data_IF_264579375747
#
_entry.id   IF_264579375747
#
_cell.length_a   1.000
_cell.length_b   1.000
_cell.length_c   1.000
_cell.angle_alpha   90.00
_cell.angle_beta   90.00
_cell.angle_gamma   90.00
#
_symmetry.space_group_name_H-M   'P 1'
#
loop_
_entity.id
_entity.type
_entity.pdbx_description
1 polymer ?
#
# COMPACT_ATOMS: atom_id res chain seq x y z
N UNK A 1 11.26 -19.84 -7.89
CA UNK A 1 11.37 -18.11 -7.92
C UNK A 1 11.86 -17.62 -6.49
N UNK A 2 12.74 -17.06 -6.75
CA UNK A 2 12.99 -16.71 -5.76
C UNK A 2 12.31 -14.67 -5.20
N UNK A 3 11.63 -14.83 -4.20
CA UNK A 3 10.51 -13.53 -3.74
C UNK A 3 11.72 -12.20 -3.54
N UNK A 4 12.16 -11.04 -4.34
CA UNK A 4 12.87 -10.46 -4.32
C UNK A 4 12.03 -8.85 -3.93
N UNK A 5 10.92 -8.39 -4.38
CA UNK A 5 9.94 -7.37 -3.93
C UNK A 5 8.46 -8.17 -2.86
N UNK A 6 8.63 -8.23 -1.54
CA UNK A 6 7.50 -8.55 -1.04
C UNK A 6 6.18 -7.64 -1.31
N UNK A 7 6.95 -6.56 -1.27
CA UNK A 7 5.42 -5.42 -1.06
C UNK A 7 5.03 -5.30 -2.73
N UNK A 8 5.94 -4.62 -3.70
CA UNK A 8 5.77 -5.30 -5.16
C UNK A 8 4.51 -6.23 -5.40
N UNK A 9 4.68 -7.66 -4.95
CA UNK A 9 3.85 -8.92 -4.56
C UNK A 9 2.33 -8.09 -4.02
N UNK A 10 2.60 -7.59 -2.89
CA UNK A 10 0.98 -7.17 -2.21
C UNK A 10 0.74 -6.30 -3.21
N UNK A 11 1.04 -5.34 -3.94
CA UNK A 11 0.57 -4.16 -4.36
C UNK A 11 -0.01 -5.09 -6.13
N UNK A 12 0.82 -5.77 -6.48
CA UNK A 12 0.06 -6.36 -7.68
C UNK A 12 -0.54 -7.41 -7.26
N UNK A 13 -0.79 -8.41 -6.79
CA UNK A 13 -2.31 -9.22 -5.80
C UNK A 13 -3.60 -8.44 -5.84
N UNK A 14 -3.42 -6.79 -5.12
CA UNK A 14 -4.38 -5.87 -4.81
C UNK A 14 -5.02 -5.29 -6.18
N UNK A 15 -4.09 -5.37 -7.10
CA UNK A 15 -4.18 -4.34 -8.61
C UNK A 15 -4.81 -5.60 -9.42
N UNK A 16 -4.45 -6.76 -9.53
CA UNK A 16 -4.89 -7.72 -10.30
C UNK A 16 -6.70 -8.39 -9.44
N UNK A 17 -6.58 -8.63 -8.70
CA UNK A 17 -7.63 -8.47 -7.27
C UNK A 17 -8.67 -7.85 -7.58
N UNK A 18 -8.76 -6.30 -7.87
CA UNK A 18 -9.42 -5.41 -7.92
C UNK A 18 -10.05 -5.13 -9.24
N UNK A 19 -8.59 -5.71 -10.89
CA UNK A 19 -9.32 -5.79 -11.93
C UNK A 19 -10.15 -7.30 -11.97
N UNK A 20 -10.12 -7.91 -11.70
CA UNK A 20 -10.86 -9.04 -11.61
C UNK A 20 -12.45 -9.21 -10.71
N UNK A 21 -12.38 -8.15 -9.80
CA UNK A 21 -13.63 -7.41 -8.92
C UNK A 21 -13.98 -8.61 -8.05
N UNK A 22 -12.41 -9.25 -7.51
CA UNK A 22 -12.60 -10.20 -6.71
C UNK A 22 -13.27 -9.45 -5.22
N UNK A 23 -13.70 -9.83 -4.23
CA UNK A 23 -14.42 -9.33 -3.19
C UNK A 23 -12.87 -9.28 -1.99
N UNK A 24 -11.97 -10.09 -1.94
CA UNK A 24 -10.91 -9.90 -1.04
C UNK A 24 -9.68 -10.82 -1.95
N UNK A 25 -8.26 -10.67 -1.58
CA UNK A 25 -6.94 -10.90 -1.96
C UNK A 25 -6.10 -11.49 -0.37
N UNK A 26 -5.16 -12.38 -0.72
CA UNK A 26 -4.09 -12.97 -0.01
C UNK A 26 -3.04 -12.82 -0.38
N UNK A 27 -2.15 -12.28 0.95
CA UNK A 27 -0.75 -12.01 0.75
C UNK A 27 -0.02 -12.98 1.89
N UNK A 28 1.27 -13.08 2.10
CA UNK A 28 1.92 -13.93 2.98
C UNK A 28 2.21 -12.30 4.23
N UNK A 29 1.85 -12.80 5.57
CA UNK A 29 1.95 -11.62 6.73
C UNK A 29 3.28 -10.97 6.57
N UNK A 30 3.32 -10.02 6.90
CA UNK A 30 4.58 -8.89 7.02
C UNK A 30 4.47 -7.72 8.38
N UNK A 31 5.21 -7.35 8.88
CA UNK A 31 4.65 -6.14 9.55
C UNK A 31 5.00 -4.64 8.48
N UNK A 32 5.28 -4.84 7.44
CA UNK A 32 5.85 -3.44 6.81
C UNK A 32 4.35 -3.73 5.40
N UNK A 33 4.46 -4.85 5.07
CA UNK A 33 2.27 -4.82 4.62
C UNK A 33 1.12 -4.47 5.26
N UNK A 34 1.48 -4.77 6.38
CA UNK A 34 0.29 -4.62 7.57
C UNK A 34 0.27 -3.14 7.43
N UNK A 35 1.54 -2.17 8.26
CA UNK A 35 1.26 -1.00 7.92
C UNK A 35 1.25 -0.41 7.05
N UNK A 36 1.37 -0.54 5.62
CA UNK A 36 0.83 -0.13 4.34
C UNK A 36 -1.11 -0.78 4.20
N UNK A 37 -1.18 -1.44 4.64
CA UNK A 37 -2.77 -1.93 4.79
C UNK A 37 -3.39 -1.20 5.92
N UNK A 38 -2.50 -0.58 6.80
CA UNK A 38 -3.36 0.51 7.93
C UNK A 38 -3.78 1.80 6.62
N UNK A 39 -2.48 2.22 6.44
CA UNK A 39 -2.44 3.35 5.14
C UNK A 39 -3.64 3.45 4.48
N UNK A 40 -4.00 1.87 3.74
CA UNK A 40 -4.61 2.07 2.88
C UNK A 40 -6.37 1.96 3.57
N UNK A 41 -6.42 1.75 4.16
CA UNK A 41 -7.54 0.97 4.83
C UNK A 41 -8.11 2.75 6.08
N UNK A 42 -7.08 3.62 6.44
CA UNK A 42 -7.35 4.80 6.93
C UNK A 42 -8.03 5.72 5.78
N UNK A 43 -7.30 5.32 4.88
CA UNK A 43 -7.43 6.71 3.71
C UNK A 43 -8.81 6.15 2.84
N UNK A 44 -9.58 5.13 3.34
CA UNK A 44 -10.65 4.61 3.20
C UNK A 44 -10.07 3.74 1.30
N UNK A 45 -9.64 3.37 1.14
CA UNK A 45 -9.40 2.46 -0.44
C UNK A 45 -9.40 1.14 -0.43
N UNK A 46 -9.12 0.46 0.67
CA UNK A 46 -9.57 -0.96 0.68
C UNK A 46 -10.69 -0.83 2.06
N UNK A 47 -11.64 -1.97 2.55
CA UNK A 47 -12.81 -2.14 3.27
C UNK A 47 -12.09 -2.64 4.81
N UNK A 48 -11.04 -2.81 4.38
CA UNK A 48 -10.05 -3.72 6.10
C UNK A 48 -9.16 -4.44 5.67
N UNK A 49 -8.57 -5.17 6.27
CA UNK A 49 -7.78 -6.43 6.78
C UNK A 49 -7.97 -7.25 7.77
N UNK A 50 -7.88 -8.61 7.43
CA UNK A 50 -7.52 -9.52 8.52
C UNK A 50 -6.32 -10.16 8.67
N UNK A 51 -5.47 -10.85 10.10
CA UNK A 51 -4.51 -11.52 10.25
C UNK A 51 -5.05 -13.21 10.05
N UNK A 52 -4.53 -14.06 8.93
CA UNK A 52 -5.41 -15.39 8.76
C UNK A 52 -3.95 -16.28 9.82
N UNK A 53 -3.96 -16.99 11.05
CA UNK A 53 -3.02 -17.76 11.35
C UNK A 53 -3.30 -18.84 11.09
N UNK A 54 -2.43 -19.79 9.91
CA UNK A 54 -2.72 -21.57 9.64
C UNK A 54 -2.06 -22.05 11.21
N UNK A 55 -1.55 -21.52 12.18
CA UNK A 55 -1.06 -22.89 13.08
C UNK A 55 -0.08 -23.55 12.61
N UNK A 56 1.06 -23.34 11.75
CA UNK A 56 1.79 -23.72 11.26
C UNK A 56 3.42 -22.94 11.27
N UNK A 57 2.83 -21.97 11.95
CA UNK A 57 4.19 -20.40 11.98
C UNK A 57 3.78 -19.82 10.41
N UNK A 58 2.81 -20.31 9.52
CA UNK A 58 2.91 -18.90 9.12
C UNK A 58 1.64 -18.26 8.85
N UNK A 59 1.45 -17.30 8.72
CA UNK A 59 0.30 -16.16 8.66
C UNK A 59 -0.15 -15.59 7.14
N UNK A 60 -1.07 -15.47 6.82
CA UNK A 60 -1.66 -14.48 5.67
C UNK A 60 -2.35 -13.07 6.22
N UNK A 61 -2.60 -11.97 5.26
CA UNK A 61 -3.14 -10.73 5.44
C UNK A 61 -4.48 -11.25 4.39
N UNK A 62 -5.58 -11.43 4.86
CA UNK A 62 -6.63 -11.44 3.79
C UNK A 62 -7.15 -9.85 3.61
N UNK A 63 -6.84 -9.72 2.33
CA UNK A 63 -7.31 -7.77 1.81
C UNK A 63 -8.69 -7.98 1.67
N UNK A 64 -9.73 -7.14 1.89
CA UNK A 64 -11.22 -6.80 1.16
C UNK A 64 -11.06 -5.81 0.31
N UNK A 65 -11.40 -5.81 -0.77
CA UNK A 65 -11.54 -4.64 -1.49
C UNK A 65 -12.71 -3.65 -1.51
N UNK A 66 -12.45 -2.70 -1.94
CA UNK A 66 -13.84 -1.84 -1.76
C UNK A 66 -14.03 -1.41 -3.11
N UNK A 67 -15.57 -1.49 -3.55
CA UNK A 67 -15.80 -0.98 -4.96
C UNK A 67 -17.11 -0.09 -4.36
N UNK A 68 -17.09 0.80 -5.30
CA UNK A 68 -18.03 1.71 -5.55
C UNK A 68 -19.26 2.25 -7.15
N UNK A 69 -20.28 1.61 -6.86
CA UNK A 69 -21.05 1.32 -8.29
C UNK A 69 -20.34 0.22 -9.66
N UNK A 70 -20.37 -0.35 -8.74
CA UNK A 70 -19.55 -2.09 -9.57
C UNK A 70 -18.12 -1.50 -9.72
N UNK A 71 -17.38 -0.27 -9.68
CA UNK A 71 -15.92 0.08 -10.05
C UNK A 71 -15.11 0.11 -8.49
N UNK A 72 -14.06 -0.78 -8.80
CA UNK A 72 -12.61 -0.55 -7.73
C UNK A 72 -12.79 0.99 -7.80
N UNK A 73 -13.22 1.04 -6.45
CA UNK A 73 -12.22 2.39 -5.69
C UNK A 73 -10.56 2.75 -6.11
N UNK A 74 -9.36 1.58 -5.75
CA UNK A 74 -8.70 1.71 -6.53
C UNK A 74 -8.67 1.84 -7.96
N UNK A 75 -8.02 2.88 -8.53
CA UNK A 75 -7.56 2.79 -10.02
C UNK A 75 -6.50 2.44 -10.49
N UNK A 76 -5.67 2.92 -9.92
CA UNK A 76 -4.18 2.46 -9.94
C UNK A 76 -3.42 2.31 -8.69
N UNK A 77 -2.58 1.42 -8.39
CA UNK A 77 -1.46 1.04 -7.45
C UNK A 77 -0.32 0.51 -7.71
N UNK A 78 0.67 1.43 -7.56
CA UNK A 78 2.01 1.25 -8.00
C UNK A 78 3.03 1.16 -7.24
N UNK A 79 4.11 0.36 -6.86
CA UNK A 79 5.71 0.14 -6.47
C UNK A 79 6.36 1.38 -6.88
N UNK A 80 6.90 2.13 -6.35
CA UNK A 80 7.84 3.28 -6.47
C UNK A 80 8.89 3.28 -6.26
N UNK A 81 9.31 3.19 -5.37
CA UNK A 81 10.84 2.57 -4.34
C UNK A 81 11.07 1.01 -4.72
N UNK A 82 11.93 0.24 -5.32
CA UNK A 82 12.56 -1.28 -5.61
C UNK A 82 13.53 -1.40 -5.17
N UNK A 83 14.13 -2.46 -4.81
CA UNK A 83 14.64 -2.86 -4.39
C UNK A 83 16.06 -2.74 -5.10
N UNK A 84 16.25 -2.76 -6.70
CA UNK A 84 17.23 -1.97 -7.47
C UNK A 84 17.20 -0.61 -7.51
N UNK A 85 16.15 -0.10 -6.87
CA UNK A 85 16.35 1.56 -6.97
C UNK A 85 15.30 2.11 -5.93
N UNK A 86 16.27 2.68 -4.74
CA UNK A 86 15.49 3.00 -3.62
C UNK A 86 15.08 4.72 -3.99
N UNK A 87 13.87 4.96 -3.52
CA UNK A 87 13.05 5.87 -4.09
C UNK A 87 13.15 7.26 -2.61
N UNK A 88 14.46 8.52 -2.56
CA UNK A 88 13.69 8.44 -0.86
C UNK A 88 13.53 10.15 -1.53
N UNK A 89 13.20 10.95 -1.08
CA UNK A 89 12.16 12.73 -1.02
C UNK A 89 12.62 13.38 0.20
N UNK A 90 12.77 14.31 -0.04
CA UNK A 90 12.50 15.48 1.35
C UNK A 90 11.34 15.43 1.48
N UNK A 91 10.86 16.19 2.28
CA UNK A 91 9.09 16.56 2.36
C UNK A 91 8.98 17.61 1.90
N UNK A 92 9.63 18.72 1.39
CA UNK A 92 9.20 19.62 0.59
C UNK A 92 9.23 19.13 -1.09
N UNK A 93 9.82 17.93 -0.91
CA UNK A 93 9.65 17.32 -2.55
C UNK A 93 9.09 15.75 -2.80
N UNK A 94 8.10 16.03 -1.79
CA UNK A 94 7.33 14.83 -2.23
C UNK A 94 6.41 15.22 -2.94
N UNK A 95 6.38 14.24 -3.80
CA UNK A 95 5.71 14.39 -5.65
C UNK A 95 3.95 14.87 -5.02
N UNK A 96 3.03 15.29 -5.65
CA UNK A 96 1.63 14.45 -5.74
C UNK A 96 0.92 13.88 -6.64
N UNK A 97 0.18 12.99 -6.19
CA UNK A 97 -0.66 12.03 -7.83
C UNK A 97 -1.98 12.58 -7.85
N UNK A 98 -1.87 12.36 -8.87
CA UNK A 98 -3.16 12.86 -9.63
C UNK A 98 -3.75 14.67 -9.39
N UNK A 99 -2.78 15.18 -9.05
CA UNK A 99 -3.49 16.78 -8.67
C UNK A 99 -3.98 16.75 -7.19
N UNK A 100 -3.60 15.58 -6.45
CA UNK A 100 -3.64 15.53 -4.84
C UNK A 100 -4.89 14.46 -4.50
N UNK A 101 -5.51 13.87 -6.06
CA UNK A 101 -6.67 13.30 -5.86
C UNK A 101 -6.47 11.60 -4.94
N UNK A 102 -4.67 11.27 -5.45
CA UNK A 102 -4.34 10.20 -5.16
C UNK A 102 -3.55 10.19 -3.77
N UNK A 103 -3.09 9.35 -3.33
CA UNK A 103 -1.86 9.28 -1.95
C UNK A 103 -0.81 8.60 -2.44
N UNK A 104 0.35 9.41 -2.41
CA UNK A 104 1.76 8.42 -1.81
C UNK A 104 2.45 8.13 -0.14
N UNK A 105 2.03 6.42 -0.35
CA UNK A 105 2.26 6.16 0.84
C UNK A 105 4.41 6.52 1.09
N UNK A 106 4.63 6.44 2.23
CA UNK A 106 6.22 6.70 2.59
C UNK A 106 6.34 6.19 3.55
N UNK A 107 7.57 5.37 3.73
CA UNK A 107 8.22 5.05 5.08
C UNK A 107 9.57 6.49 5.39
N UNK A 108 8.71 6.88 6.79
CA UNK A 108 9.71 7.64 7.45
C UNK A 108 10.29 7.22 8.62
N UNK A 109 11.09 8.44 9.31
CA UNK A 109 11.43 8.00 10.72
C UNK A 109 10.34 7.86 12.27
N UNK A 110 9.34 8.56 11.43
CA UNK A 110 8.10 8.37 12.48
C UNK A 110 6.88 7.14 12.22
N UNK A 111 7.58 6.35 11.27
CA UNK A 111 6.46 5.12 10.70
C UNK A 111 6.27 5.55 9.03
N UNK A 112 4.97 4.56 8.80
CA UNK A 112 4.88 4.58 7.39
C UNK A 112 3.36 5.42 7.27
N UNK A 113 3.46 6.43 6.62
CA UNK A 113 2.00 7.12 6.63
C UNK A 113 1.82 7.65 4.90
N UNK A 114 1.06 8.27 5.16
CA UNK A 114 0.37 9.24 4.17
C UNK A 114 1.27 10.35 3.68
N UNK A 115 1.25 11.21 2.37
CA UNK A 115 2.33 12.10 2.30
C UNK A 115 1.67 13.48 2.59
N UNK A 116 0.14 13.78 3.08
CA UNK A 116 -0.36 15.04 3.50
C UNK A 116 0.07 14.62 5.22
N UNK A 117 0.06 13.49 6.00
CA UNK A 117 0.39 13.43 7.35
C UNK A 117 2.12 13.55 7.30
N UNK A 118 2.55 13.30 6.16
CA UNK A 118 4.36 13.34 6.08
C UNK A 118 4.64 14.81 6.27
N UNK A 119 3.88 15.68 5.49
CA UNK A 119 3.80 16.88 5.34
C UNK A 119 3.90 17.70 6.21
N UNK A 120 2.62 17.06 7.16
CA UNK A 120 2.03 17.85 8.39
C UNK A 120 3.09 18.15 9.58
N UNK A 121 3.86 16.47 9.54
CA UNK A 121 4.50 16.30 10.88
C UNK A 121 5.83 16.84 10.12
N UNK A 122 6.29 17.57 8.46
CA UNK A 122 7.63 17.76 8.40
C UNK A 122 8.22 16.75 8.15
N UNK A 123 8.35 15.40 8.07
CA UNK A 123 9.17 14.65 7.56
C UNK A 123 9.53 14.52 5.84
N UNK A 124 10.37 13.86 5.98
CA UNK A 124 11.01 13.15 4.26
C UNK A 124 10.74 11.59 4.73
N UNK A 125 10.45 10.56 3.67
CA UNK A 125 11.16 9.32 3.77
C UNK A 125 11.18 8.35 2.39
N UNK A 126 11.12 7.00 2.29
CA UNK A 126 11.29 6.55 1.01
C UNK A 126 9.80 6.60 0.93
N UNK A 127 9.84 6.79 -0.74
CA UNK A 127 8.18 6.48 -1.19
C UNK A 127 8.12 5.30 -1.73
N UNK A 128 7.21 4.44 -0.86
CA UNK A 128 6.97 3.45 -1.03
C UNK A 128 5.85 2.77 -2.29
N UNK A 129 4.85 3.43 -2.19
CA UNK A 129 4.01 3.09 -3.43
C UNK A 129 3.09 3.93 -3.61
N UNK A 130 2.19 4.76 -4.68
CA UNK A 130 1.05 5.65 -5.42
C UNK A 130 -0.12 5.00 -5.38
N UNK A 131 -1.27 5.60 -5.07
CA UNK A 131 -2.54 5.00 -5.12
C UNK A 131 -3.61 5.95 -5.59
N UNK A 132 -4.20 5.42 -6.84
CA UNK A 132 -5.60 6.63 -7.27
C UNK A 132 -6.62 5.49 -7.24
#
# INVERSE_FOLDING_TARGET
MTMTDPLGDMLTRIRNGASRRKSSVSTPASKLRARVLDVLQAEGYIRGYSVVDFGNGKSELSIELKYYEGASVIREIGRVSKPGRRVYVSVKSIPQVANGLGIIILSTPKGVMADHQAREQNVGGEVLCSVF
#
